data_IF_001859319718
#
_entry.id   IF_001859319718
#
_cell.length_a   1.000
_cell.length_b   1.000
_cell.length_c   1.000
_cell.angle_alpha   90.00
_cell.angle_beta   90.00
_cell.angle_gamma   90.00
#
_symmetry.space_group_name_H-M   'P 1'
#
loop_
_entity.id
_entity.type
_entity.pdbx_description
1 polymer ?
#
# COMPACT_ATOMS: atom_id res chain seq x y z
N UNK A 1 21.30 16.25 20.02
CA UNK A 1 21.84 14.75 20.95
C UNK A 1 22.01 13.84 20.21
N UNK A 2 23.25 12.83 20.09
CA UNK A 2 23.89 11.86 19.54
C UNK A 2 22.97 10.32 19.44
N UNK A 3 22.34 10.19 18.70
CA UNK A 3 21.58 8.73 18.84
C UNK A 3 22.87 7.42 18.94
N UNK A 4 24.14 7.56 19.24
CA UNK A 4 24.80 6.94 20.18
C UNK A 4 24.61 6.71 21.40
N UNK A 5 24.23 7.83 22.09
CA UNK A 5 23.71 7.68 23.47
C UNK A 5 22.50 7.18 24.28
N UNK A 6 21.64 6.47 23.15
CA UNK A 6 20.05 6.09 23.35
C UNK A 6 19.95 4.81 23.04
N UNK A 7 20.99 3.85 22.65
CA UNK A 7 21.11 2.65 22.29
C UNK A 7 20.29 2.02 23.20
N UNK A 8 20.36 1.48 24.46
CA UNK A 8 19.45 0.78 25.65
C UNK A 8 17.84 1.04 25.62
N UNK A 9 18.01 2.43 25.27
CA UNK A 9 16.26 2.53 25.45
C UNK A 9 15.95 2.63 24.05
N UNK A 10 16.76 2.22 22.35
CA UNK A 10 15.93 1.89 21.26
C UNK A 10 16.38 0.99 21.83
N UNK A 11 16.86 -0.16 22.19
CA UNK A 11 16.46 -1.41 22.55
C UNK A 11 15.35 -1.82 23.31
N UNK A 12 15.18 -1.49 24.72
CA UNK A 12 13.87 -1.29 25.21
C UNK A 12 12.86 -0.84 24.32
N UNK A 13 13.07 -0.12 23.41
CA UNK A 13 11.50 -0.08 23.03
C UNK A 13 11.26 -0.85 21.83
N UNK A 14 12.36 -1.51 21.44
CA UNK A 14 12.40 -2.48 20.67
C UNK A 14 11.63 -3.60 21.13
N UNK A 15 12.17 -4.79 22.49
CA UNK A 15 11.94 -5.61 22.84
C UNK A 15 10.45 -5.44 23.28
N UNK A 16 10.05 -4.33 23.79
CA UNK A 16 8.46 -3.45 24.36
C UNK A 16 7.73 -3.80 23.00
N UNK A 17 8.23 -3.10 22.23
CA UNK A 17 7.55 -3.62 20.38
C UNK A 17 7.06 -5.50 20.00
N UNK A 18 8.37 -6.00 20.29
CA UNK A 18 8.38 -7.01 19.68
C UNK A 18 7.16 -7.84 20.83
N UNK A 19 7.25 -7.76 22.33
CA UNK A 19 6.77 -8.48 22.95
C UNK A 19 4.93 -8.09 22.71
N UNK A 20 4.76 -6.90 22.64
CA UNK A 20 3.02 -6.36 22.07
C UNK A 20 2.95 -6.99 20.65
N UNK A 21 3.36 -6.80 19.68
CA UNK A 21 3.21 -7.70 18.43
C UNK A 21 3.30 -8.83 18.42
N UNK A 22 3.95 -10.01 20.01
CA UNK A 22 3.44 -11.05 19.86
C UNK A 22 2.10 -11.44 19.94
N UNK A 23 1.23 -10.30 20.83
CA UNK A 23 -0.07 -10.54 21.02
C UNK A 23 -0.96 -10.49 19.99
N UNK A 24 -0.59 -10.33 18.98
CA UNK A 24 -1.13 -10.20 17.23
C UNK A 24 -1.35 -11.64 16.69
N UNK A 25 -1.28 -12.40 17.47
CA UNK A 25 -1.24 -13.96 16.16
C UNK A 25 -1.87 -13.97 15.16
N UNK A 26 -3.24 -13.28 15.81
CA UNK A 26 -4.18 -13.88 14.92
C UNK A 26 -4.28 -13.11 13.34
N UNK A 27 -3.60 -11.45 13.09
CA UNK A 27 -3.42 -10.79 12.48
C UNK A 27 -2.79 -10.90 11.26
N UNK A 28 -3.20 -11.37 10.07
CA UNK A 28 -2.65 -11.81 9.12
C UNK A 28 -2.49 -10.58 7.60
N UNK A 29 -1.16 -10.21 7.47
CA UNK A 29 -1.16 -9.30 5.77
C UNK A 29 -0.69 -10.15 4.85
N UNK A 30 -1.77 -9.38 3.84
CA UNK A 30 -1.03 -10.16 2.47
C UNK A 30 -1.38 -8.79 1.49
N UNK A 31 -0.46 -8.90 0.13
CA UNK A 31 -0.56 -7.94 -0.88
C UNK A 31 -1.45 -8.73 -1.68
N UNK A 32 -2.08 -8.19 -2.11
CA UNK A 32 -3.20 -8.49 -3.90
C UNK A 32 -2.79 -7.64 -4.98
N UNK A 33 -2.57 -8.23 -5.96
CA UNK A 33 -2.07 -7.49 -6.88
C UNK A 33 -3.36 -8.10 -8.33
N UNK A 34 -4.20 -7.44 -9.26
CA UNK A 34 -5.11 -7.35 -9.88
C UNK A 34 -4.81 -6.62 -10.71
N UNK A 35 -5.00 -7.45 -11.99
CA UNK A 35 -4.45 -6.69 -13.66
C UNK A 35 -6.27 -7.15 -14.27
N UNK A 36 -6.34 -5.66 -14.75
CA UNK A 36 -7.59 -5.57 -16.00
C UNK A 36 -7.87 -6.92 -16.09
N UNK A 37 -9.55 -7.20 -15.92
CA UNK A 37 -10.16 -8.13 -17.02
C UNK A 37 -9.90 -9.73 -16.03
N UNK A 38 -8.43 -10.01 -14.90
CA UNK A 38 -8.65 -10.99 -14.37
C UNK A 38 -9.04 -11.23 -13.21
N UNK A 39 -10.05 -11.96 -12.32
CA UNK A 39 -10.35 -12.32 -11.47
C UNK A 39 -9.09 -12.56 -10.30
N UNK A 40 -9.25 -11.65 -9.36
CA UNK A 40 -8.41 -12.24 -8.17
C UNK A 40 -9.29 -13.90 -7.69
N UNK A 41 -8.77 -14.77 -7.79
CA UNK A 41 -9.20 -16.04 -6.69
C UNK A 41 -9.29 -15.56 -5.65
N UNK A 42 -10.87 -15.16 -5.39
CA UNK A 42 -11.82 -14.16 -4.58
C UNK A 42 -11.31 -15.61 -3.26
N UNK A 43 -10.60 -15.50 -2.61
CA UNK A 43 -10.25 -16.77 -1.55
C UNK A 43 -11.52 -15.83 -0.23
N UNK A 44 -11.95 -17.25 0.13
CA UNK A 44 -12.91 -16.07 1.41
C UNK A 44 -11.86 -15.65 2.15
N UNK A 45 -12.26 -14.01 2.19
CA UNK A 45 -12.11 -13.58 3.49
C UNK A 45 -11.93 -13.81 4.78
N UNK A 46 -11.31 -13.89 5.77
CA UNK A 46 -12.15 -13.78 7.16
C UNK A 46 -13.22 -12.71 7.25
N UNK A 47 -14.19 -13.28 7.80
CA UNK A 47 -15.21 -11.66 8.56
C UNK A 47 -14.95 -11.02 9.26
N UNK A 48 -13.54 -10.81 9.65
CA UNK A 48 -12.92 -9.64 10.32
C UNK A 48 -11.41 -9.43 8.87
N UNK A 49 -11.68 -8.65 8.25
CA UNK A 49 -10.84 -8.32 7.29
C UNK A 49 -11.27 -6.52 7.10
N UNK A 50 -9.97 -6.19 6.50
CA UNK A 50 -9.79 -4.72 5.60
C UNK A 50 -8.88 -5.04 4.47
N UNK A 51 -9.57 -4.00 3.34
CA UNK A 51 -8.68 -4.35 2.35
C UNK A 51 -8.46 -3.03 1.77
N UNK A 52 -6.88 -2.43 1.71
CA UNK A 52 -6.59 -1.22 1.43
C UNK A 52 -5.86 -1.60 0.39
N UNK A 53 -6.77 -0.61 -0.76
CA UNK A 53 -5.77 -0.16 -1.93
C UNK A 53 -4.60 0.92 -1.68
N UNK A 54 -3.42 0.59 -2.26
CA UNK A 54 -2.40 1.06 -1.86
C UNK A 54 -1.69 2.25 -3.26
N UNK A 55 -2.06 1.33 -3.80
CA UNK A 55 -1.47 2.24 -5.25
C UNK A 55 -2.64 1.65 -7.12
N UNK A 56 -2.74 2.33 -7.56
CA UNK A 56 -3.57 1.68 -9.31
C UNK A 56 -2.55 2.25 -10.56
N UNK A 57 -2.14 1.50 -11.36
CA UNK A 57 -1.69 1.76 -12.42
C UNK A 57 -2.80 2.13 -13.39
N UNK A 58 -2.94 2.73 -14.11
CA UNK A 58 -4.19 2.84 -15.00
C UNK A 58 -3.43 2.84 -16.95
N UNK A 59 -2.23 3.03 -16.92
CA UNK A 59 -1.68 2.52 -18.87
C UNK A 59 -1.03 3.96 -18.92
N UNK A 60 -1.29 4.21 -19.95
CA UNK A 60 -0.83 5.41 -20.51
C UNK A 60 -1.81 6.82 -20.56
N UNK A 61 -1.67 7.91 -20.43
CA UNK A 61 -2.76 8.69 -20.91
C UNK A 61 -3.22 9.07 -22.32
N UNK A 62 -3.56 8.03 -23.09
CA UNK A 62 -3.69 8.86 -24.48
C UNK A 62 -5.25 8.93 -24.98
N UNK A 63 -6.42 8.74 -23.88
CA UNK A 63 -7.69 9.24 -24.28
C UNK A 63 -8.81 9.59 -22.88
N UNK A 64 -8.50 10.45 -22.36
CA UNK A 64 -9.09 11.12 -21.00
C UNK A 64 -10.73 10.99 -21.23
N UNK A 65 -11.50 10.76 -22.45
CA UNK A 65 -12.75 10.66 -22.03
C UNK A 65 -13.12 9.03 -21.81
N UNK A 66 -12.18 8.01 -21.96
CA UNK A 66 -12.57 6.65 -21.53
C UNK A 66 -12.27 6.59 -20.27
N UNK A 67 -11.34 7.28 -19.58
CA UNK A 67 -11.02 6.84 -18.47
C UNK A 67 -11.97 8.03 -17.29
N UNK A 68 -12.77 8.78 -17.84
CA UNK A 68 -13.68 9.69 -17.45
C UNK A 68 -14.93 8.78 -16.95
N UNK A 69 -15.18 8.31 -18.22
CA UNK A 69 -16.19 7.52 -18.13
C UNK A 69 -16.50 5.85 -17.33
N UNK A 70 -15.14 5.33 -17.14
CA UNK A 70 -14.68 4.08 -16.50
C UNK A 70 -14.66 4.85 -15.02
N UNK A 71 -14.50 6.30 -14.43
CA UNK A 71 -14.87 7.03 -13.27
C UNK A 71 -16.43 6.85 -13.03
N UNK A 72 -16.85 7.32 -13.44
CA UNK A 72 -18.36 7.29 -13.61
C UNK A 72 -19.60 5.87 -13.20
N UNK A 73 -18.72 4.86 -13.98
CA UNK A 73 -19.39 3.30 -13.69
C UNK A 73 -19.07 2.51 -12.82
N UNK A 74 -19.15 2.98 -11.01
CA UNK A 74 -18.90 2.63 -9.91
C UNK A 74 -20.03 1.70 -9.58
N UNK A 75 -19.49 0.62 -10.15
CA UNK A 75 -19.82 -1.03 -10.01
C UNK A 75 -19.18 -2.17 -9.50
N UNK A 76 -17.99 -1.66 -9.33
CA UNK A 76 -16.70 -2.07 -8.15
C UNK A 76 -16.10 -1.26 -7.11
N UNK A 77 -16.43 -1.51 -5.96
CA UNK A 77 -15.91 -1.46 -4.28
C UNK A 77 -14.59 -1.51 -4.31
N UNK A 78 -13.72 -1.40 -5.10
CA UNK A 78 -12.69 -1.95 -4.89
C UNK A 78 -11.15 -0.41 -5.99
N UNK A 79 -11.78 0.63 -6.22
CA UNK A 79 -11.26 1.43 -6.85
C UNK A 79 -11.53 2.19 -8.30
N UNK A 80 -10.28 2.41 -9.02
CA UNK A 80 -10.89 2.66 -10.49
C UNK A 80 -10.52 1.53 -11.32
N UNK A 81 -11.79 1.19 -12.45
CA UNK A 81 -12.20 0.31 -12.72
C UNK A 81 -10.89 0.05 -14.37
N UNK A 82 -10.37 1.22 -14.66
CA UNK A 82 -9.90 1.52 -15.67
C UNK A 82 -7.87 0.85 -15.71
N UNK A 83 -8.03 0.37 -13.94
CA UNK A 83 -6.80 -0.11 -13.93
C UNK A 83 -6.14 -0.81 -14.86
N UNK A 84 -5.08 -1.04 -15.23
CA UNK A 84 -4.14 -2.02 -15.58
C UNK A 84 -3.72 -3.25 -14.86
N UNK A 85 -3.09 -2.29 -13.77
CA UNK A 85 -2.97 -2.75 -12.64
C UNK A 85 -3.21 -2.56 -11.31
N UNK A 86 -3.23 -2.60 -10.26
CA UNK A 86 -3.92 -2.67 -9.13
C UNK A 86 -3.14 -3.21 -7.76
N UNK A 87 -2.51 -2.76 -6.80
CA UNK A 87 -2.33 -3.35 -5.74
C UNK A 87 -2.99 -2.94 -4.15
N UNK A 88 -3.04 -4.07 -3.94
CA UNK A 88 -4.11 -3.98 -2.71
C UNK A 88 -3.41 -4.52 -1.24
N UNK A 89 -3.24 -4.05 0.16
CA UNK A 89 -2.98 -4.79 0.92
C UNK A 89 -4.40 -5.59 1.46
N UNK A 90 -4.57 -6.79 1.85
CA UNK A 90 -5.48 -7.32 2.98
C UNK A 90 -4.88 -7.97 4.08
N UNK A 91 -5.76 -7.15 5.21
CA UNK A 91 -5.28 -7.30 6.35
C UNK A 91 -6.58 -8.31 7.42
N UNK A 92 -6.47 -8.88 7.78
CA UNK A 92 -7.48 -10.45 8.42
C UNK A 92 -7.36 -10.71 9.72
N UNK A 93 -8.62 -10.92 11.03
CA UNK A 93 -8.32 -11.10 12.06
C UNK A 93 -8.90 -10.28 12.97
N UNK A 94 -8.98 -10.61 14.02
CA UNK A 94 -9.99 -9.81 15.00
C UNK A 94 -9.37 -8.46 15.68
N UNK A 95 -7.86 -8.25 15.11
CA UNK A 95 -7.16 -7.19 15.38
C UNK A 95 -6.91 -5.93 14.36
N UNK A 96 -7.83 -6.91 13.28
CA UNK A 96 -7.84 -5.28 12.42
C UNK A 96 -7.58 -3.73 12.90
N UNK A 97 -9.33 -4.13 13.37
CA UNK A 97 -9.35 -2.41 13.43
C UNK A 97 -8.29 -1.45 14.97
N UNK A 98 -7.66 -2.29 15.16
CA UNK A 98 -6.55 -1.72 16.20
C UNK A 98 -5.87 -1.75 15.77
N UNK A 99 -5.08 -2.33 14.66
CA UNK A 99 -4.43 -2.40 13.71
C UNK A 99 -4.00 -1.11 12.83
N UNK A 100 -5.36 -0.95 11.93
CA UNK A 100 -6.26 0.13 11.40
C UNK A 100 -6.00 1.86 11.76
N UNK A 101 -6.24 1.74 13.06
CA UNK A 101 -6.19 2.61 14.08
C UNK A 101 -4.35 3.23 14.33
N UNK A 102 -3.69 1.96 14.55
CA UNK A 102 -2.24 2.50 14.61
C UNK A 102 -1.71 2.40 13.59
N UNK A 103 -2.00 1.99 12.35
CA UNK A 103 -1.40 2.36 10.72
C UNK A 103 -2.00 3.79 10.49
N UNK A 104 -3.08 4.46 10.71
CA UNK A 104 -3.61 5.76 10.58
C UNK A 104 -2.52 6.32 11.19
N UNK A 105 -2.08 6.90 12.34
CA UNK A 105 -1.39 7.21 13.33
C UNK A 105 0.17 7.26 13.10
N UNK A 106 0.14 6.04 12.48
CA UNK A 106 1.92 6.74 12.17
C UNK A 106 1.93 6.91 10.60
N UNK A 107 1.14 6.62 9.76
CA UNK A 107 0.99 7.34 8.31
C UNK A 107 0.47 8.91 9.00
N UNK A 108 0.14 9.03 9.39
CA UNK A 108 -0.36 10.92 9.76
C UNK A 108 1.02 11.68 10.36
N UNK A 109 1.88 10.72 11.07
CA UNK A 109 3.61 11.36 11.09
C UNK A 109 4.23 11.79 9.74
N UNK A 110 3.93 11.38 8.60
CA UNK A 110 4.95 11.89 7.39
C UNK A 110 4.02 13.16 6.90
N UNK A 111 4.99 13.87 6.15
CA UNK A 111 5.08 15.17 5.58
C UNK A 111 4.51 15.25 4.29
N UNK A 112 3.87 16.44 3.76
CA UNK A 112 3.54 16.54 2.38
C UNK A 112 4.51 15.56 1.24
N UNK A 113 5.62 16.37 1.73
CA UNK A 113 6.76 15.90 0.91
C UNK A 113 7.56 14.37 0.90
N UNK A 114 7.37 14.22 2.07
CA UNK A 114 7.73 12.49 1.72
C UNK A 114 6.18 11.53 1.73
N UNK A 115 5.20 12.10 1.84
CA UNK A 115 4.29 11.08 0.69
C UNK A 115 4.41 11.61 -0.57
N UNK A 116 4.87 12.52 -0.76
CA UNK A 116 5.35 12.64 -2.71
C UNK A 116 6.09 12.09 -3.05
N UNK A 117 7.07 11.70 -2.19
CA UNK A 117 8.39 10.84 -2.37
C UNK A 117 8.13 9.72 -2.47
N UNK A 118 7.39 8.97 -1.51
CA UNK A 118 6.82 7.90 -1.78
C UNK A 118 6.10 7.61 -3.21
N UNK A 119 5.28 7.96 -3.20
CA UNK A 119 4.64 7.83 -4.42
C UNK A 119 5.41 8.56 -5.94
N UNK A 120 6.22 8.84 -6.26
CA UNK A 120 7.48 9.25 -7.31
C UNK A 120 8.16 8.06 -7.25
N UNK A 121 8.46 7.30 -6.29
CA UNK A 121 9.63 6.52 -6.08
C UNK A 121 9.24 4.95 -6.45
N UNK A 122 7.93 4.48 -6.29
CA UNK A 122 6.57 3.70 -6.95
C UNK A 122 6.59 3.88 -8.01
N UNK A 123 6.17 4.79 -8.57
CA UNK A 123 5.84 5.14 -10.27
C UNK A 123 7.23 4.63 -10.68
N UNK A 124 8.45 5.18 -10.73
CA UNK A 124 9.38 4.84 -11.02
C UNK A 124 10.02 3.62 -10.92
N UNK A 125 10.08 2.69 -9.88
CA UNK A 125 10.12 1.41 -10.22
C UNK A 125 9.21 0.78 -10.55
N UNK A 126 8.27 0.83 -10.63
CA UNK A 126 6.65 0.18 -12.00
C UNK A 126 7.71 0.72 -13.63
N UNK A 127 7.71 1.65 -13.64
CA UNK A 127 8.47 2.31 -15.00
C UNK A 127 9.32 1.28 -15.46
N UNK A 128 10.29 1.14 -14.40
CA UNK A 128 11.70 0.77 -14.54
C UNK A 128 11.57 -1.26 -14.77
N UNK A 129 10.56 -1.90 -14.50
CA UNK A 129 10.02 -2.96 -14.37
C UNK A 129 8.99 -3.38 -15.43
N UNK A 130 9.16 -2.56 -16.81
CA UNK A 130 8.49 -3.07 -18.15
C UNK A 130 7.18 -2.22 -18.35
N UNK A 131 6.77 -1.16 -17.45
CA UNK A 131 5.41 -0.74 -17.76
C UNK A 131 6.06 0.78 -18.95
N UNK A 132 6.81 0.78 -19.02
CA UNK A 132 7.26 1.85 -19.87
C UNK A 132 6.44 1.83 -21.66
N UNK A 133 6.17 2.25 -21.63
CA UNK A 133 5.41 2.69 -22.67
C UNK A 133 5.52 3.82 -23.69
N UNK A 134 6.67 3.31 -25.09
CA UNK A 134 6.70 4.84 -25.66
C UNK A 134 5.20 5.63 -26.61
N UNK A 135 4.45 5.08 -26.43
CA UNK A 135 3.17 5.81 -26.57
C UNK A 135 2.67 7.08 -25.35
N UNK A 136 3.19 7.31 -24.48
CA UNK A 136 2.84 8.12 -23.14
C UNK A 136 2.96 8.24 -22.10
N UNK A 137 2.59 9.29 -21.53
CA UNK A 137 3.01 9.26 -19.31
C UNK A 137 2.74 8.47 -18.85
N UNK A 138 3.13 7.23 -18.41
CA UNK A 138 2.23 6.41 -17.40
C UNK A 138 1.58 7.16 -16.30
N UNK A 139 0.19 6.68 -15.81
CA UNK A 139 -0.51 7.41 -15.17
C UNK A 139 -0.98 6.60 -14.11
N UNK A 140 -0.59 6.98 -12.61
CA UNK A 140 -1.05 6.44 -11.18
C UNK A 140 -1.71 6.62 -10.58
N UNK A 141 -2.54 6.26 -9.89
CA UNK A 141 -3.20 6.64 -8.58
C UNK A 141 -2.71 5.99 -7.14
N UNK A 142 -2.90 7.11 -6.27
CA UNK A 142 -2.15 6.42 -4.95
C UNK A 142 -3.13 6.18 -3.97
N UNK A 143 -3.21 5.87 -2.77
CA UNK A 143 -4.22 5.82 -1.66
C UNK A 143 -3.63 7.22 -0.62
N UNK A 144 -3.85 7.89 -0.53
CA UNK A 144 -3.41 9.08 0.29
C UNK A 144 -4.00 9.43 1.69
N UNK A 145 -4.92 7.90 1.91
CA UNK A 145 -5.60 7.87 3.51
C UNK A 145 -3.94 7.29 4.02
N UNK A 146 -3.83 7.89 5.63
CA UNK A 146 -2.53 7.71 6.27
C UNK A 146 -2.53 6.15 6.50
N UNK A 147 -3.06 5.95 6.74
CA UNK A 147 -3.06 4.05 6.68
C UNK A 147 -2.49 3.20 5.50
N UNK A 148 -2.73 3.36 4.50
CA UNK A 148 -2.29 3.28 3.08
C UNK A 148 -0.78 3.70 2.80
N UNK A 149 -0.28 4.60 3.21
CA UNK A 149 1.04 5.77 3.13
C UNK A 149 1.73 4.94 3.87
N UNK A 150 1.36 4.61 5.51
CA UNK A 150 2.38 3.49 6.33
C UNK A 150 2.36 2.19 5.40
N UNK A 151 1.54 1.42 5.46
CA UNK A 151 1.53 0.33 4.53
C UNK A 151 2.38 0.13 3.37
N UNK A 152 2.31 1.32 2.64
CA UNK A 152 3.07 1.40 1.14
C UNK A 152 4.62 1.53 1.68
N UNK A 153 5.17 2.49 2.52
CA UNK A 153 6.17 2.84 3.09
C UNK A 153 6.78 1.24 4.18
N UNK A 154 6.33 0.41 4.82
CA UNK A 154 6.26 -0.24 5.11
C UNK A 154 6.82 -1.50 4.25
N UNK A 155 6.14 -1.82 3.23
CA UNK A 155 6.50 -3.00 2.50
C UNK A 155 7.25 -2.18 1.22
N UNK A 156 7.72 -1.18 0.93
CA UNK A 156 8.40 -0.53 0.38
C UNK A 156 10.27 -0.85 1.55
N UNK A 157 9.80 -0.17 2.59
CA UNK A 157 10.78 -1.28 3.30
C UNK A 157 11.36 -2.17 3.65
N UNK A 158 10.77 -2.95 3.78
CA UNK A 158 10.49 -5.05 3.81
C UNK A 158 11.47 -4.98 2.40
N UNK A 159 10.72 -4.63 1.30
CA UNK A 159 11.34 -5.17 -0.36
C UNK A 159 12.96 -5.08 -0.09
N UNK A 160 13.34 -3.83 0.48
CA UNK A 160 14.81 -3.33 0.36
C UNK A 160 15.48 -4.82 1.64
N UNK A 161 15.24 -4.77 2.29
CA UNK A 161 15.16 -5.65 3.84
C UNK A 161 15.75 -7.03 2.59
N UNK A 162 14.74 -7.46 2.66
CA UNK A 162 14.35 -9.20 1.88
C UNK A 162 14.91 -8.98 0.81
N UNK A 163 15.87 -8.27 -0.31
CA UNK A 163 16.46 -8.78 -1.34
C UNK A 163 17.29 -9.94 -1.23
N UNK A 164 17.53 -10.63 -1.04
CA UNK A 164 18.37 -11.81 -1.11
C UNK A 164 19.19 -11.91 -2.17
#
# INVERSE_FOLDING_TARGET
MAIRKKKNEIKRLIEVFEEQANKFHDLKISTIYRKKNKFVDIHQFDKNHHVIMLWQYSGVMSDAHQMTMDLLNRHEIWGVLSAELSAYSLLEGEACQLFMRMANRAGALFTEKEREKLKSKQLKELVAEGLDNSEGKPVCVHNSANASVWLHYLLYYISKVRTF
#
